data_IF_203729090198
#
_entry.id   IF_203729090198
#
_cell.length_a   1.000
_cell.length_b   1.000
_cell.length_c   1.000
_cell.angle_alpha   90.00
_cell.angle_beta   90.00
_cell.angle_gamma   90.00
#
_symmetry.space_group_name_H-M   'P 1'
#
loop_
_entity.id
_entity.type
_entity.pdbx_description
1 polymer ?
#
# COMPACT_ATOMS: atom_id res chain seq x y z
N UNK A 1 -7.27 34.50 -22.09
CA UNK A 1 -6.85 33.14 -22.71
C UNK A 1 -5.83 33.23 -21.47
N UNK A 2 -4.76 33.98 -20.92
CA UNK A 2 -3.68 33.56 -20.30
C UNK A 2 -4.01 33.37 -19.20
N UNK A 3 -5.15 34.71 -18.42
CA UNK A 3 -6.20 34.04 -16.65
C UNK A 3 -6.35 32.96 -16.79
N UNK A 4 -7.27 31.98 -18.07
CA UNK A 4 -7.53 31.03 -18.08
C UNK A 4 -6.16 29.47 -18.05
N UNK A 5 -5.32 30.04 -18.64
CA UNK A 5 -4.34 28.75 -18.76
C UNK A 5 -3.60 28.68 -17.01
N UNK A 6 -3.46 29.51 -16.50
CA UNK A 6 -3.18 30.11 -15.55
C UNK A 6 -4.01 29.40 -14.24
N UNK A 7 -4.99 29.41 -14.05
CA UNK A 7 -6.12 29.06 -13.44
C UNK A 7 -5.55 27.47 -13.48
N UNK A 8 -5.71 26.74 -14.97
CA UNK A 8 -5.87 25.06 -15.08
C UNK A 8 -4.29 24.86 -14.70
N UNK A 9 -3.09 25.61 -15.12
CA UNK A 9 -2.21 25.06 -14.34
C UNK A 9 -1.80 25.44 -12.51
N UNK A 10 -2.87 25.80 -12.24
CA UNK A 10 -2.78 25.85 -10.56
C UNK A 10 -3.41 24.68 -10.30
N UNK A 11 -4.62 24.38 -11.15
CA UNK A 11 -5.38 23.01 -10.41
C UNK A 11 -4.50 21.88 -10.61
N UNK A 12 -3.85 21.75 -11.86
CA UNK A 12 -3.48 20.60 -12.41
C UNK A 12 -2.24 20.42 -11.37
N UNK A 13 -1.38 21.11 -11.04
CA UNK A 13 -0.38 21.38 -9.96
C UNK A 13 -0.86 20.69 -8.51
N UNK A 14 -2.03 21.54 -8.07
CA UNK A 14 -2.45 20.37 -6.70
C UNK A 14 -2.68 19.08 -6.91
N UNK A 15 -3.74 19.10 -8.00
CA UNK A 15 -3.56 17.56 -8.70
C UNK A 15 -2.70 16.73 -8.33
N UNK A 16 -1.34 17.21 -9.16
CA UNK A 16 -0.62 16.31 -8.55
C UNK A 16 0.18 15.74 -7.58
N UNK A 17 0.26 16.55 -6.59
CA UNK A 17 1.01 16.95 -5.46
C UNK A 17 0.13 16.27 -5.03
N UNK A 18 -0.97 15.44 -4.69
CA UNK A 18 -2.53 14.33 -3.68
C UNK A 18 -1.71 12.85 -4.27
N UNK A 19 -1.38 12.86 -4.98
CA UNK A 19 -0.97 11.45 -5.84
C UNK A 19 0.12 10.72 -5.51
N UNK A 20 1.19 11.75 -4.66
CA UNK A 20 2.65 11.13 -4.33
C UNK A 20 2.48 11.02 -2.61
N UNK A 21 1.57 11.12 -1.98
CA UNK A 21 1.18 11.00 -0.74
C UNK A 21 1.36 9.51 -0.61
N UNK A 22 2.27 8.72 0.17
CA UNK A 22 2.84 7.64 0.58
C UNK A 22 1.49 7.09 1.47
N UNK A 23 0.61 6.45 0.69
CA UNK A 23 -0.13 5.56 1.42
C UNK A 23 -0.16 4.47 2.60
N UNK A 24 0.17 4.59 3.60
CA UNK A 24 0.95 3.84 5.03
C UNK A 24 -0.74 2.88 4.95
N UNK A 25 -0.42 1.82 4.36
CA UNK A 25 -1.57 0.69 4.66
C UNK A 25 -1.75 0.31 6.18
N UNK A 26 -2.31 0.41 7.45
CA UNK A 26 -2.13 -0.18 8.26
C UNK A 26 -1.91 -1.57 8.55
N UNK A 27 -1.19 -1.85 9.40
CA UNK A 27 -0.35 -3.37 9.24
C UNK A 27 -1.54 -4.55 9.92
N UNK A 28 -2.33 -5.11 8.87
CA UNK A 28 -3.20 -6.22 10.03
C UNK A 28 -3.18 -7.38 9.61
N UNK A 29 -3.48 -8.60 10.80
CA UNK A 29 -3.71 -9.34 10.68
C UNK A 29 -4.05 -10.56 9.34
N UNK A 30 -3.29 -11.28 8.38
CA UNK A 30 -3.65 -11.63 7.38
C UNK A 30 -4.31 -12.70 7.90
N UNK A 31 -5.39 -13.15 6.96
CA UNK A 31 -6.58 -14.56 7.25
C UNK A 31 -5.17 -15.49 6.35
N UNK A 32 -5.84 -16.55 7.43
CA UNK A 32 -4.78 -17.51 6.94
C UNK A 32 -5.12 -18.07 5.16
N UNK A 33 -5.93 -18.14 4.78
CA UNK A 33 -6.05 -18.45 3.47
C UNK A 33 -5.17 -17.63 2.67
N UNK A 34 -5.14 -16.50 2.90
CA UNK A 34 -4.60 -15.86 2.20
C UNK A 34 -2.99 -15.54 1.83
N UNK A 35 -2.34 -16.18 2.11
CA UNK A 35 -0.82 -16.38 2.86
C UNK A 35 -0.08 -17.47 1.59
N UNK A 36 0.78 -16.88 0.64
CA UNK A 36 0.91 -18.10 0.47
C UNK A 36 3.16 -17.69 0.75
N UNK A 37 3.68 -18.85 0.48
CA UNK A 37 5.35 -19.06 0.63
C UNK A 37 6.03 -19.21 -0.27
N UNK A 38 7.07 -18.44 -0.49
CA UNK A 38 8.23 -18.92 -1.28
C UNK A 38 9.46 -19.19 -0.98
N UNK A 39 10.04 -20.03 -1.00
CA UNK A 39 10.99 -20.33 -0.30
C UNK A 39 11.02 -19.92 1.18
N UNK A 40 11.81 -19.06 1.45
CA UNK A 40 12.09 -18.27 3.42
C UNK A 40 11.42 -17.16 3.17
N UNK A 41 10.40 -16.76 2.25
CA UNK A 41 9.58 -15.78 2.26
C UNK A 41 8.40 -15.72 2.22
N UNK A 42 7.19 -15.22 3.04
CA UNK A 42 5.86 -15.21 3.18
C UNK A 42 5.02 -14.26 2.45
N UNK A 43 4.50 -14.19 1.68
CA UNK A 43 3.26 -13.12 1.33
C UNK A 43 2.02 -12.95 1.88
N UNK A 44 1.25 -11.54 1.91
CA UNK A 44 -0.10 -11.74 2.36
C UNK A 44 -0.51 -10.88 1.08
N UNK A 45 -1.93 -11.07 0.49
CA UNK A 45 -2.73 -10.63 -0.25
C UNK A 45 -3.61 -9.99 0.82
N UNK A 46 -3.60 -8.56 0.63
CA UNK A 46 -4.68 -7.74 1.04
C UNK A 46 -5.68 -7.40 -0.06
N UNK A 47 -7.00 -7.13 0.25
CA UNK A 47 -7.96 -6.94 -1.01
C UNK A 47 -7.74 -5.65 -1.01
N UNK A 48 -6.78 -5.39 -1.36
CA UNK A 48 -6.02 -4.24 -1.91
C UNK A 48 -5.91 -4.82 -3.55
N UNK A 49 -5.88 -5.47 -4.24
CA UNK A 49 -5.26 -6.19 -4.87
C UNK A 49 -3.49 -6.63 -5.10
N UNK A 50 -2.83 -6.28 -3.99
CA UNK A 50 -1.46 -6.48 -4.03
C UNK A 50 -0.87 -7.67 -3.14
N UNK A 51 0.07 -8.00 -3.50
CA UNK A 51 0.34 -8.79 -2.52
C UNK A 51 2.19 -8.16 -1.48
N UNK A 52 1.68 -8.69 -0.53
CA UNK A 52 3.12 -7.79 0.11
C UNK A 52 3.99 -8.88 1.34
N UNK A 53 4.70 -8.40 1.42
CA UNK A 53 5.95 -9.28 2.22
C UNK A 53 5.34 -9.59 3.40
N UNK A 54 5.42 -11.04 4.14
CA UNK A 54 4.75 -10.97 5.51
C UNK A 54 5.82 -11.37 6.19
N UNK A 55 6.28 -10.68 7.47
CA UNK A 55 6.53 -10.70 8.69
C UNK A 55 5.61 -12.27 9.62
N UNK A 56 6.66 -13.18 10.45
CA UNK A 56 6.23 -13.77 11.42
C UNK A 56 6.38 -12.42 12.73
N UNK A 57 4.83 -11.85 13.39
CA UNK A 57 5.08 -11.63 14.44
C UNK A 57 3.99 -11.95 15.87
N UNK A 58 5.06 -12.80 16.49
CA UNK A 58 4.57 -13.62 17.67
C UNK A 58 5.17 -15.08 17.60
N UNK A 59 5.15 -15.30 19.02
CA UNK A 59 5.98 -17.10 18.82
C UNK A 59 4.90 -18.28 18.92
N UNK A 60 3.87 -17.73 18.29
CA UNK A 60 2.54 -18.16 18.11
C UNK A 60 2.02 -18.00 16.29
N UNK A 61 3.74 -18.03 15.80
CA UNK A 61 3.73 -17.79 14.36
C UNK A 61 2.53 -17.07 13.17
N UNK A 62 2.06 -16.08 14.15
CA UNK A 62 0.84 -14.65 13.41
C UNK A 62 1.79 -14.22 12.41
N UNK A 63 1.60 -14.44 11.53
CA UNK A 63 2.24 -13.51 10.47
C UNK A 63 0.99 -11.98 10.22
N UNK A 64 2.01 -11.11 9.91
CA UNK A 64 1.41 -9.56 9.89
C UNK A 64 2.41 -9.12 8.85
N UNK A 65 1.94 -8.41 7.79
CA UNK A 65 2.52 -7.33 7.13
C UNK A 65 4.10 -6.49 7.26
N UNK A 66 4.65 -6.72 6.59
CA UNK A 66 5.97 -6.42 7.03
C UNK A 66 6.19 -5.10 6.18
N UNK A 67 6.55 -3.67 6.72
CA UNK A 67 6.73 -2.49 6.49
C UNK A 67 8.25 -2.17 5.62
#
# INVERSE_FOLDING_TARGET
MKKKLLKLSVIMGVLTMMTVLPVSATSGKLKGGSIISCGDTYYGHHGDGHWHVAAIVGRDGTLKEGH
#
